data_IF_645370349866
#
_entry.id   IF_645370349866
#
_cell.length_a   1.000
_cell.length_b   1.000
_cell.length_c   1.000
_cell.angle_alpha   90.00
_cell.angle_beta   90.00
_cell.angle_gamma   90.00
#
_symmetry.space_group_name_H-M   'P 1'
#
loop_
_entity.id
_entity.type
_entity.pdbx_description
1 polymer ?
#
# COMPACT_ATOMS: atom_id res chain seq x y z
N UNK A 1 -45.44 19.81 -28.84
CA UNK A 1 -44.54 19.81 -27.58
C UNK A 1 -44.49 18.58 -27.35
N UNK A 2 -43.84 17.64 -28.06
CA UNK A 2 -43.36 16.41 -28.10
C UNK A 2 -42.38 15.73 -26.98
N UNK A 3 -42.78 15.23 -26.00
CA UNK A 3 -42.56 15.23 -24.71
C UNK A 3 -40.98 14.02 -25.43
N UNK A 4 -39.82 14.24 -25.14
CA UNK A 4 -38.57 13.47 -25.19
C UNK A 4 -38.94 12.94 -24.24
N UNK A 5 -39.59 10.93 -24.44
CA UNK A 5 -38.76 10.12 -23.60
C UNK A 5 -37.77 9.80 -23.29
N UNK A 6 -37.02 10.40 -22.39
CA UNK A 6 -35.67 10.13 -22.33
C UNK A 6 -35.39 8.92 -21.92
N UNK A 7 -34.63 7.58 -22.31
CA UNK A 7 -33.76 6.45 -21.73
C UNK A 7 -33.48 6.89 -20.80
N UNK A 8 -33.81 6.01 -19.93
CA UNK A 8 -33.28 6.20 -18.13
C UNK A 8 -33.16 5.33 -17.89
N UNK A 9 -32.13 5.15 -16.79
CA UNK A 9 -31.90 3.26 -15.94
C UNK A 9 -33.07 3.23 -14.92
N UNK A 10 -33.19 1.93 -14.28
CA UNK A 10 -34.79 2.11 -13.27
C UNK A 10 -33.62 0.46 -12.76
N UNK A 11 -34.18 0.38 -11.59
CA UNK A 11 -33.53 -0.38 -10.74
C UNK A 11 -34.67 -1.57 -11.56
N UNK A 12 -33.96 -3.39 -11.64
CA UNK A 12 -34.97 -4.26 -12.05
C UNK A 12 -34.42 -5.04 -10.81
N UNK A 13 -35.55 -5.96 -10.85
CA UNK A 13 -35.52 -6.99 -9.50
C UNK A 13 -35.22 -8.96 -10.78
N UNK A 14 -34.50 -9.49 -9.55
CA UNK A 14 -34.23 -10.77 -9.84
C UNK A 14 -34.95 -11.51 -11.08
N UNK A 15 -35.97 -11.46 -11.01
CA UNK A 15 -37.46 -11.97 -12.05
C UNK A 15 -36.89 -11.60 -13.52
N UNK A 16 -36.78 -10.24 -13.26
CA UNK A 16 -36.40 -9.33 -14.48
C UNK A 16 -35.30 -10.00 -15.10
N UNK A 17 -34.10 -10.27 -14.70
CA UNK A 17 -32.85 -10.33 -14.72
C UNK A 17 -32.98 -12.05 -15.45
N UNK A 18 -33.05 -12.99 -14.86
CA UNK A 18 -33.96 -14.25 -15.40
C UNK A 18 -34.22 -14.18 -16.89
N UNK A 19 -35.51 -13.60 -17.29
CA UNK A 19 -36.18 -13.47 -18.35
C UNK A 19 -34.64 -12.48 -19.48
N UNK A 20 -34.11 -11.90 -19.26
CA UNK A 20 -33.14 -10.94 -19.73
C UNK A 20 -32.09 -11.96 -19.85
N UNK A 21 -31.57 -12.36 -18.96
CA UNK A 21 -30.71 -13.90 -19.47
C UNK A 21 -31.04 -15.01 -20.60
N UNK A 22 -32.23 -15.27 -20.34
CA UNK A 22 -32.95 -16.09 -21.36
C UNK A 22 -32.75 -15.45 -22.65
N UNK A 23 -33.08 -14.39 -23.11
CA UNK A 23 -33.41 -13.47 -24.13
C UNK A 23 -30.89 -13.94 -24.79
N UNK A 24 -30.25 -13.99 -23.92
CA UNK A 24 -28.68 -14.19 -24.47
C UNK A 24 -28.81 -15.49 -25.08
N UNK A 25 -28.85 -15.23 -26.28
CA UNK A 25 -28.92 -16.64 -27.36
C UNK A 25 -27.58 -17.63 -27.01
N UNK A 26 -27.66 -19.00 -26.44
CA UNK A 26 -27.22 -19.82 -26.20
C UNK A 26 -26.65 -20.40 -27.87
N UNK A 27 -25.58 -20.01 -28.52
CA UNK A 27 -25.65 -20.29 -29.58
C UNK A 27 -25.09 -21.78 -29.75
N UNK A 28 -26.33 -22.24 -30.75
CA UNK A 28 -25.81 -23.79 -31.16
C UNK A 28 -25.30 -24.04 -32.85
N UNK A 29 -25.16 -22.68 -33.00
CA UNK A 29 -24.52 -22.74 -34.36
C UNK A 29 -23.35 -22.69 -34.91
N UNK A 30 -22.17 -24.10 -34.02
CA UNK A 30 -20.96 -24.48 -33.97
C UNK A 30 -20.59 -24.94 -35.45
N UNK A 31 -21.66 -25.24 -36.01
CA UNK A 31 -20.90 -26.39 -37.49
C UNK A 31 -21.85 -26.26 -38.92
N UNK A 32 -21.85 -24.68 -38.69
CA UNK A 32 -22.70 -24.64 -40.38
C UNK A 32 -22.81 -23.19 -40.31
N UNK A 33 -22.05 -22.22 -41.26
CA UNK A 33 -22.33 -21.90 -42.50
C UNK A 33 -21.38 -20.56 -43.22
N UNK A 34 -21.48 -20.48 -44.35
CA UNK A 34 -20.55 -19.80 -45.57
C UNK A 34 -20.90 -18.56 -45.56
N UNK A 35 -19.94 -17.63 -46.02
CA UNK A 35 -20.18 -16.00 -45.99
C UNK A 35 -20.24 -15.19 -47.37
N UNK A 36 -21.24 -14.58 -47.48
CA UNK A 36 -21.04 -13.56 -48.17
C UNK A 36 -21.02 -12.07 -47.55
N UNK A 37 -19.76 -11.23 -48.28
CA UNK A 37 -19.68 -10.22 -47.07
C UNK A 37 -19.86 -8.83 -48.26
N UNK A 38 -20.55 -7.51 -47.48
CA UNK A 38 -20.52 -6.63 -48.46
C UNK A 38 -19.70 -5.43 -47.32
N UNK A 39 -19.56 -4.50 -47.80
CA UNK A 39 -18.43 -3.18 -47.37
C UNK A 39 -19.02 -2.59 -46.23
N UNK A 40 -18.19 -2.16 -45.21
CA UNK A 40 -17.40 -1.18 -44.30
C UNK A 40 -16.55 -1.34 -43.89
N UNK A 41 -15.76 -1.00 -44.76
CA UNK A 41 -14.04 -1.34 -44.65
C UNK A 41 -13.18 -0.43 -43.37
N UNK A 42 -13.51 0.87 -42.78
CA UNK A 42 -12.53 1.58 -42.59
C UNK A 42 -12.65 1.67 -40.54
N UNK A 43 -12.97 0.72 -39.89
CA UNK A 43 -12.61 0.88 -38.35
C UNK A 43 -12.20 -0.54 -38.00
N UNK A 44 -11.89 -1.62 -38.95
CA UNK A 44 -11.85 -2.94 -38.39
C UNK A 44 -10.14 -3.26 -38.12
N UNK A 45 -9.83 -4.11 -37.23
CA UNK A 45 -8.50 -4.49 -36.81
C UNK A 45 -8.96 -5.78 -37.24
N UNK A 46 -7.74 -6.29 -37.51
CA UNK A 46 -7.29 -7.73 -37.78
C UNK A 46 -7.73 -8.40 -36.79
N UNK A 47 -7.77 -7.96 -35.66
CA UNK A 47 -8.31 -8.70 -34.58
C UNK A 47 -9.99 -8.62 -34.43
N UNK A 48 -10.56 -7.64 -34.94
CA UNK A 48 -11.79 -7.78 -35.16
C UNK A 48 -12.76 -8.17 -36.61
N UNK A 49 -11.96 -8.88 -37.13
CA UNK A 49 -11.89 -9.59 -38.35
C UNK A 49 -12.15 -11.11 -38.09
N UNK A 50 -10.83 -11.12 -37.31
CA UNK A 50 -10.82 -12.44 -36.60
C UNK A 50 -11.72 -13.16 -35.55
N UNK A 51 -12.19 -12.29 -35.29
CA UNK A 51 -13.42 -12.80 -33.94
C UNK A 51 -14.52 -13.27 -34.95
N UNK A 52 -15.34 -14.77 -34.42
CA UNK A 52 -16.31 -14.69 -35.32
C UNK A 52 -17.41 -14.32 -34.13
N UNK A 53 -18.46 -14.35 -34.38
CA UNK A 53 -19.87 -13.77 -33.74
C UNK A 53 -20.10 -12.45 -33.17
N UNK A 54 -20.44 -11.50 -34.36
CA UNK A 54 -21.12 -10.00 -34.66
C UNK A 54 -22.58 -10.93 -34.66
N UNK A 55 -23.40 -11.14 -33.89
CA UNK A 55 -25.05 -10.52 -33.93
C UNK A 55 -24.86 -8.95 -33.67
N UNK A 56 -25.65 -8.08 -34.29
CA UNK A 56 -25.72 -6.44 -33.78
C UNK A 56 -26.15 -6.78 -32.17
N UNK A 57 -25.61 -5.85 -31.21
CA UNK A 57 -25.98 -5.95 -30.41
C UNK A 57 -27.36 -5.17 -29.62
N UNK A 58 -27.68 -6.90 -29.96
CA UNK A 58 -29.84 -7.03 -29.55
C UNK A 58 -30.17 -6.90 -28.59
N UNK A 59 -31.10 -6.53 -27.90
CA UNK A 59 -31.53 -6.19 -26.45
C UNK A 59 -31.23 -5.48 -25.42
N UNK A 60 -32.15 -4.58 -24.75
CA UNK A 60 -31.83 -3.80 -23.87
C UNK A 60 -30.05 -3.82 -22.73
N UNK A 61 -30.00 -2.38 -22.76
CA UNK A 61 -28.59 -2.73 -21.69
C UNK A 61 -28.65 -2.61 -20.50
N UNK A 62 -28.11 -3.24 -19.95
CA UNK A 62 -28.15 -3.49 -18.45
C UNK A 62 -27.05 -3.73 -17.77
N UNK A 63 -26.68 -3.51 -16.57
CA UNK A 63 -25.51 -3.63 -15.44
C UNK A 63 -26.23 -4.24 -14.25
N UNK A 64 -25.58 -5.52 -14.18
CA UNK A 64 -25.89 -6.45 -12.69
C UNK A 64 -24.44 -6.39 -12.02
N UNK A 65 -24.90 -5.83 -10.77
CA UNK A 65 -23.89 -6.04 -9.96
C UNK A 65 -24.36 -6.79 -8.65
N UNK A 66 -22.94 -7.42 -8.08
CA UNK A 66 -23.12 -8.45 -7.30
C UNK A 66 -22.10 -8.23 -6.45
N UNK A 67 -22.48 -9.03 -5.13
CA UNK A 67 -21.31 -9.82 -4.31
C UNK A 67 -20.65 -10.88 -4.55
N UNK A 68 -19.20 -11.18 -4.45
CA UNK A 68 -18.51 -12.32 -4.43
C UNK A 68 -19.13 -13.18 -3.00
N UNK A 69 -18.89 -14.88 -2.90
CA UNK A 69 -19.27 -15.48 -1.69
C UNK A 69 -20.65 -15.46 -1.20
N UNK A 70 -21.57 -14.43 -2.14
CA UNK A 70 -22.84 -15.01 -1.59
C UNK A 70 -23.71 -16.11 -2.25
N UNK A 71 -24.09 -17.40 -1.28
CA UNK A 71 -24.53 -18.70 -2.25
C UNK A 71 -25.33 -18.50 -2.90
N UNK A 72 -26.38 -17.94 -2.94
CA UNK A 72 -27.50 -17.43 -4.07
C UNK A 72 -26.41 -17.25 -5.46
N UNK A 73 -25.34 -16.15 -5.62
CA UNK A 73 -25.28 -15.38 -6.85
C UNK A 73 -24.13 -16.48 -6.85
N UNK A 74 -22.73 -17.21 -6.18
CA UNK A 74 -22.24 -18.72 -6.13
C UNK A 74 -23.23 -19.71 -6.97
N UNK A 75 -24.42 -19.95 -6.40
CA UNK A 75 -25.13 -20.71 -7.39
C UNK A 75 -25.64 -20.24 -8.79
N UNK A 76 -25.94 -19.06 -8.68
CA UNK A 76 -26.54 -18.92 -10.16
C UNK A 76 -25.32 -18.71 -10.84
N UNK A 77 -24.42 -18.17 -11.07
CA UNK A 77 -22.95 -18.35 -11.70
C UNK A 77 -22.69 -19.30 -12.06
N UNK A 78 -22.40 -20.49 -11.16
CA UNK A 78 -22.29 -21.81 -11.46
C UNK A 78 -23.06 -22.93 -12.21
N UNK A 79 -24.48 -21.88 -12.47
CA UNK A 79 -25.45 -22.71 -13.04
C UNK A 79 -26.06 -22.32 -14.51
N UNK A 80 -25.39 -20.86 -14.34
CA UNK A 80 -25.34 -20.75 -15.83
C UNK A 80 -25.08 -20.92 -17.06
N UNK A 81 -26.13 -21.79 -17.81
CA UNK A 81 -25.92 -22.14 -18.94
C UNK A 81 -25.55 -21.07 -20.02
N UNK A 82 -26.09 -19.88 -20.25
CA UNK A 82 -25.78 -18.65 -20.61
C UNK A 82 -24.00 -18.17 -21.10
N UNK A 83 -23.45 -18.48 -20.02
CA UNK A 83 -22.42 -17.79 -19.91
C UNK A 83 -21.29 -19.27 -19.84
N UNK A 84 -20.49 -18.64 -20.60
CA UNK A 84 -19.37 -19.64 -20.35
C UNK A 84 -18.58 -19.93 -19.39
N UNK A 85 -18.12 -21.28 -18.98
CA UNK A 85 -17.63 -21.90 -17.76
C UNK A 85 -16.77 -21.12 -17.22
N UNK A 86 -15.58 -20.76 -18.01
CA UNK A 86 -14.19 -20.16 -17.81
C UNK A 86 -14.42 -18.77 -17.55
N UNK A 87 -15.78 -18.29 -18.09
CA UNK A 87 -16.26 -16.62 -17.47
C UNK A 87 -17.07 -16.84 -16.20
N UNK A 88 -18.02 -17.95 -15.94
CA UNK A 88 -18.47 -18.59 -14.70
C UNK A 88 -17.43 -18.66 -13.42
N UNK A 89 -15.86 -19.51 -13.70
CA UNK A 89 -15.33 -19.87 -12.84
C UNK A 89 -14.56 -18.24 -12.80
N UNK A 90 -14.15 -17.24 -13.43
CA UNK A 90 -13.44 -16.08 -13.55
C UNK A 90 -14.33 -14.83 -12.66
N UNK A 91 -15.63 -15.02 -12.75
CA UNK A 91 -16.51 -14.23 -11.58
C UNK A 91 -16.36 -14.86 -10.27
N UNK A 92 -16.40 -15.98 -10.18
CA UNK A 92 -16.42 -16.71 -8.62
C UNK A 92 -15.27 -16.37 -8.12
N UNK A 93 -14.09 -17.41 -8.95
CA UNK A 93 -12.96 -17.59 -7.91
C UNK A 93 -11.46 -16.35 -7.93
N UNK A 94 -11.17 -15.33 -7.36
CA UNK A 94 -9.91 -14.83 -7.22
C UNK A 94 -8.92 -15.41 -7.56
N UNK A 95 -8.60 -16.99 -7.43
CA UNK A 95 -7.51 -17.19 -7.69
C UNK A 95 -7.13 -18.17 -8.92
N UNK A 96 -8.69 -18.11 -9.40
CA UNK A 96 -8.64 -18.90 -10.96
C UNK A 96 -8.23 -17.48 -12.34
N UNK A 97 -7.45 -17.96 -13.30
CA UNK A 97 -7.17 -17.36 -14.00
C UNK A 97 -6.57 -16.49 -14.33
N UNK A 98 -5.27 -16.04 -12.84
CA UNK A 98 -4.10 -15.92 -12.57
C UNK A 98 -3.04 -16.72 -13.79
N UNK A 99 -2.70 -16.01 -14.19
CA UNK A 99 -1.41 -16.11 -14.79
C UNK A 99 -0.41 -16.57 -13.99
N UNK A 100 0.38 -17.55 -13.70
CA UNK A 100 1.62 -17.54 -12.80
C UNK A 100 2.32 -16.73 -12.82
N UNK A 101 3.02 -16.02 -13.48
CA UNK A 101 3.76 -14.82 -13.83
C UNK A 101 2.91 -13.28 -13.69
N UNK A 102 1.34 -13.31 -13.29
CA UNK A 102 1.14 -12.43 -12.66
C UNK A 102 0.27 -12.51 -11.12
N UNK A 103 0.56 -13.25 -10.46
CA UNK A 103 0.35 -14.05 -9.19
C UNK A 103 0.89 -12.98 -7.86
N UNK A 104 2.30 -12.46 -8.50
CA UNK A 104 2.41 -11.27 -7.22
C UNK A 104 1.66 -10.06 -7.62
N UNK A 105 1.34 -9.49 -8.64
CA UNK A 105 0.76 -8.64 -9.08
C UNK A 105 -0.67 -8.51 -8.65
N UNK A 106 -1.07 -9.40 -8.29
CA UNK A 106 -2.60 -9.65 -7.86
C UNK A 106 -3.76 -8.86 -8.86
N UNK A 107 -3.45 -8.82 -10.11
CA UNK A 107 -4.82 -8.21 -11.15
C UNK A 107 -4.54 -9.39 -12.58
N UNK A 108 -5.02 -9.14 -12.90
CA UNK A 108 -5.56 -9.51 -14.98
C UNK A 108 -5.64 -8.24 -15.42
N UNK A 109 -5.12 -8.52 -16.86
CA UNK A 109 -5.59 -7.74 -17.55
C UNK A 109 -6.46 -8.27 -18.76
N UNK A 110 -7.07 -7.53 -19.09
CA UNK A 110 -8.39 -7.42 -19.60
C UNK A 110 -8.38 -8.67 -21.12
N UNK A 111 -8.72 -9.62 -21.32
CA UNK A 111 -9.17 -10.70 -21.65
C UNK A 111 -10.05 -10.94 -22.90
N UNK A 112 -10.07 -11.26 -24.04
CA UNK A 112 -11.76 -11.73 -24.89
C UNK A 112 -12.20 -12.94 -24.73
N UNK A 113 -13.31 -13.17 -23.71
CA UNK A 113 -13.35 -14.48 -24.06
C UNK A 113 -14.70 -14.74 -23.78
N UNK A 114 -15.34 -15.61 -24.54
CA UNK A 114 -17.10 -16.14 -25.36
C UNK A 114 -17.39 -14.53 -26.12
N UNK A 115 -17.08 -14.00 -27.10
CA UNK A 115 -17.54 -12.88 -27.47
C UNK A 115 -17.59 -11.43 -26.61
N UNK A 116 -16.59 -11.97 -25.64
CA UNK A 116 -17.03 -10.68 -24.31
C UNK A 116 -15.71 -10.21 -23.80
N UNK A 117 -16.07 -9.51 -23.38
CA UNK A 117 -14.61 -8.60 -22.55
C UNK A 117 -14.73 -9.03 -20.63
N UNK A 118 -13.29 -9.78 -20.64
CA UNK A 118 -13.76 -10.23 -19.21
C UNK A 118 -12.30 -8.91 -18.46
N UNK A 119 -12.59 -8.43 -17.91
CA UNK A 119 -11.79 -7.50 -16.99
C UNK A 119 -11.74 -7.40 -15.29
N UNK A 120 -10.71 -6.46 -14.70
CA UNK A 120 -10.72 -6.50 -13.25
C UNK A 120 -10.65 -5.32 -13.51
N UNK A 121 -11.43 -4.25 -12.14
CA UNK A 121 -11.44 -3.00 -12.00
C UNK A 121 -11.14 -3.03 -10.64
N UNK A 122 -9.59 -1.98 -10.29
CA UNK A 122 -8.99 -2.37 -8.87
C UNK A 122 -10.08 -0.69 -8.20
N UNK A 123 -10.23 -0.85 -6.87
CA UNK A 123 -10.85 -0.33 -5.70
C UNK A 123 -10.34 -0.38 -4.27
N UNK A 124 -10.73 0.94 -3.62
CA UNK A 124 -10.83 0.69 -1.89
C UNK A 124 -11.73 0.70 -1.42
N UNK A 125 -12.82 -0.60 -0.68
CA UNK A 125 -13.87 0.17 0.22
C UNK A 125 -13.30 1.19 1.61
N UNK A 126 -14.00 2.00 1.54
CA UNK A 126 -13.49 2.79 2.67
C UNK A 126 -13.74 2.73 3.64
N UNK A 127 -13.07 2.32 4.66
CA UNK A 127 -13.01 1.98 6.47
C UNK A 127 -14.03 2.96 7.18
N UNK A 128 -14.69 2.35 8.16
CA UNK A 128 -15.10 3.39 8.77
C UNK A 128 -14.14 4.36 9.86
N UNK A 129 -14.23 5.48 9.60
CA UNK A 129 -12.98 6.37 10.59
C UNK A 129 -13.60 6.53 12.47
N UNK A 130 -15.22 5.90 12.69
CA UNK A 130 -15.60 5.85 13.86
C UNK A 130 -15.12 4.66 14.29
N UNK A 131 -14.73 3.54 14.07
CA UNK A 131 -15.02 2.32 14.49
C UNK A 131 -12.88 1.93 13.97
N UNK A 132 -12.09 3.21 13.13
CA UNK A 132 -10.94 2.33 13.14
C UNK A 132 -10.55 1.93 12.34
N UNK A 133 -11.62 1.25 11.33
CA UNK A 133 -11.51 0.32 10.24
C UNK A 133 -10.73 0.84 8.99
N UNK A 134 -9.66 -0.26 8.60
CA UNK A 134 -8.78 -0.07 7.87
C UNK A 134 -9.26 0.09 6.45
N UNK A 135 -8.63 1.21 5.17
CA UNK A 135 -9.33 0.65 3.96
C UNK A 135 -9.08 -0.76 3.67
N UNK A 136 -9.98 -1.49 2.74
CA UNK A 136 -9.83 -2.57 2.26
C UNK A 136 -9.35 -2.68 1.16
N UNK A 137 -8.71 -2.97 0.09
CA UNK A 137 -8.54 -3.58 -1.09
C UNK A 137 -9.72 -4.22 -1.87
N UNK A 138 -10.39 -3.36 -2.71
CA UNK A 138 -11.46 -4.65 -3.39
C UNK A 138 -11.09 -4.85 -5.08
N UNK A 139 -11.70 -5.80 -5.61
CA UNK A 139 -11.14 -6.58 -6.81
C UNK A 139 -12.57 -6.19 -8.01
N UNK A 140 -13.18 -5.54 -8.31
CA UNK A 140 -14.30 -5.75 -9.50
C UNK A 140 -14.04 -6.72 -10.51
N UNK A 141 -14.20 -7.55 -10.34
CA UNK A 141 -14.26 -8.36 -11.64
C UNK A 141 -15.37 -8.62 -12.65
N UNK A 142 -15.14 -8.32 -13.97
CA UNK A 142 -16.53 -7.64 -14.82
C UNK A 142 -16.17 -8.65 -15.97
N UNK A 143 -17.41 -8.54 -16.54
CA UNK A 143 -17.56 -8.91 -17.89
C UNK A 143 -18.53 -8.94 -18.77
N UNK A 144 -18.06 -8.12 -20.11
CA UNK A 144 -18.97 -7.12 -20.53
C UNK A 144 -19.45 -8.10 -22.09
N UNK A 145 -20.53 -8.31 -22.48
CA UNK A 145 -21.25 -8.98 -23.81
C UNK A 145 -22.30 -7.76 -24.36
N UNK A 146 -21.80 -7.88 -25.34
CA UNK A 146 -23.37 -7.01 -26.13
C UNK A 146 -23.62 -5.61 -25.50
N UNK A 147 -24.43 -5.40 -25.15
CA UNK A 147 -25.21 -4.23 -24.16
C UNK A 147 -25.44 -4.75 -23.01
N UNK A 148 -24.60 -5.52 -22.31
CA UNK A 148 -24.92 -5.75 -20.75
C UNK A 148 -23.59 -6.28 -19.81
N UNK A 149 -23.02 -5.37 -19.06
CA UNK A 149 -21.99 -5.97 -18.17
C UNK A 149 -22.62 -6.47 -16.62
N UNK A 150 -21.68 -7.92 -16.63
CA UNK A 150 -22.31 -8.37 -14.95
C UNK A 150 -20.48 -7.64 -14.19
N UNK A 151 -20.85 -7.56 -13.24
CA UNK A 151 -19.99 -7.15 -12.03
C UNK A 151 -20.24 -7.67 -10.56
N UNK A 152 -19.02 -8.37 -10.34
CA UNK A 152 -18.92 -9.32 -8.80
C UNK A 152 -17.85 -8.72 -8.60
N UNK A 153 -18.28 -8.20 -6.55
CA UNK A 153 -17.48 -7.28 -6.11
C UNK A 153 -16.64 -8.59 -5.32
N UNK A 154 -15.55 -8.50 -5.11
CA UNK A 154 -14.43 -9.07 -4.18
C UNK A 154 -13.78 -8.51 -3.63
N UNK A 155 -13.85 -8.65 -2.23
CA UNK A 155 -13.35 -8.26 -1.15
C UNK A 155 -11.98 -9.08 -0.50
N UNK A 156 -10.84 -8.18 -0.27
CA UNK A 156 -9.50 -8.32 0.08
C UNK A 156 -9.18 -8.81 1.48
N UNK A 157 -9.96 -8.69 2.27
CA UNK A 157 -10.39 -8.54 3.75
C UNK A 157 -11.52 -9.10 4.66
N UNK A 158 -11.74 -8.89 5.85
CA UNK A 158 -12.80 -8.89 6.68
C UNK A 158 -13.23 -7.49 6.54
N UNK A 159 -14.56 -7.42 6.62
CA UNK A 159 -14.93 -5.69 6.90
C UNK A 159 -16.52 -5.88 7.45
N UNK A 160 -16.68 -5.00 8.73
CA UNK A 160 -17.76 -4.63 9.03
C UNK A 160 -19.15 -4.12 8.00
N UNK A 161 -18.47 -3.49 7.35
CA UNK A 161 -19.36 -2.62 6.21
C UNK A 161 -18.55 -2.69 4.85
N UNK A 162 -19.01 -2.71 4.32
CA UNK A 162 -18.35 -2.59 2.31
C UNK A 162 -18.43 -1.06 1.89
N UNK A 163 -18.43 -0.15 2.16
CA UNK A 163 -18.26 0.82 1.73
C UNK A 163 -17.76 1.42 0.58
N UNK A 164 -17.98 1.09 -0.99
CA UNK A 164 -17.58 1.31 -2.08
C UNK A 164 -17.63 2.48 -2.74
N UNK A 165 -17.25 3.73 -2.43
CA UNK A 165 -17.95 4.96 -2.80
C UNK A 165 -18.07 5.37 -4.11
N UNK A 166 -16.88 5.03 -4.82
CA UNK A 166 -16.87 4.73 -6.58
C UNK A 166 -18.60 3.95 -6.94
N UNK A 167 -18.54 2.98 -6.57
CA UNK A 167 -19.89 2.43 -6.84
C UNK A 167 -21.02 3.08 -6.51
N UNK A 168 -21.24 3.22 -5.52
CA UNK A 168 -21.93 4.02 -4.93
C UNK A 168 -22.83 5.45 -5.74
N UNK A 169 -21.44 6.13 -6.16
CA UNK A 169 -21.80 7.43 -6.56
C UNK A 169 -22.14 7.16 -8.21
N UNK A 170 -22.24 6.18 -8.87
CA UNK A 170 -22.46 5.31 -10.47
C UNK A 170 -23.64 5.08 -10.08
N UNK A 171 -24.31 4.11 -9.23
CA UNK A 171 -25.80 3.84 -8.93
C UNK A 171 -26.51 5.01 -8.68
N UNK A 172 -25.99 5.96 -7.88
CA UNK A 172 -26.57 7.51 -7.85
C UNK A 172 -26.43 8.06 -9.28
N UNK A 173 -25.94 8.35 -9.92
CA UNK A 173 -25.54 9.05 -11.01
C UNK A 173 -26.67 8.17 -12.07
N UNK A 174 -27.03 7.02 -12.16
CA UNK A 174 -27.52 5.92 -12.63
C UNK A 174 -29.32 6.43 -12.31
N UNK A 175 -29.41 6.26 -11.07
CA UNK A 175 -30.54 6.50 -10.14
C UNK A 175 -31.47 8.16 -10.65
N UNK A 176 -30.29 9.10 -10.60
CA UNK A 176 -30.86 10.42 -10.48
C UNK A 176 -31.48 11.05 -12.10
N UNK A 177 -31.40 9.72 -13.61
CA UNK A 177 -31.14 10.80 -14.49
C UNK A 177 -30.89 11.82 -14.49
N UNK A 178 -30.46 12.47 -16.22
CA UNK A 178 -29.98 13.29 -16.64
C UNK A 178 -29.41 13.50 -18.07
N UNK A 179 -29.00 14.66 -18.34
CA UNK A 179 -28.08 14.73 -19.47
C UNK A 179 -27.24 13.55 -19.64
N UNK A 180 -26.19 14.11 -18.91
CA UNK A 180 -25.16 13.33 -18.08
C UNK A 180 -25.61 11.60 -17.48
N UNK A 181 -26.14 11.55 -17.77
CA UNK A 181 -26.04 10.04 -17.57
C UNK A 181 -25.69 9.08 -18.46
N UNK A 182 -24.80 8.12 -18.32
CA UNK A 182 -24.67 7.13 -19.25
C UNK A 182 -25.64 6.57 -20.03
N UNK A 183 -25.38 6.13 -21.40
CA UNK A 183 -26.35 5.48 -22.66
C UNK A 183 -25.86 4.30 -22.49
N UNK A 184 -24.70 4.08 -22.69
CA UNK A 184 -23.82 2.81 -23.14
C UNK A 184 -23.59 1.97 -22.26
N UNK A 185 -23.33 0.51 -22.29
CA UNK A 185 -22.46 -0.12 -21.43
C UNK A 185 -21.02 0.80 -21.23
N UNK A 186 -20.85 0.97 -22.27
CA UNK A 186 -19.10 1.51 -22.39
C UNK A 186 -18.69 2.61 -21.48
N UNK A 187 -19.78 3.51 -21.56
CA UNK A 187 -19.53 4.77 -20.58
C UNK A 187 -20.00 4.17 -19.47
N UNK A 188 -20.56 3.70 -18.82
CA UNK A 188 -20.83 2.72 -17.40
C UNK A 188 -19.61 2.03 -17.07
N UNK A 189 -18.67 1.19 -18.10
CA UNK A 189 -17.80 0.97 -17.65
C UNK A 189 -16.70 1.75 -17.35
N UNK A 190 -16.43 3.17 -18.35
CA UNK A 190 -15.49 4.28 -18.32
C UNK A 190 -15.54 5.09 -16.73
N UNK A 191 -17.24 4.91 -16.43
CA UNK A 191 -17.73 5.87 -15.16
C UNK A 191 -17.25 5.27 -14.05
N UNK A 192 -17.27 3.67 -14.20
CA UNK A 192 -16.72 2.78 -12.81
C UNK A 192 -15.15 2.57 -13.03
N UNK A 193 -14.53 2.65 -13.96
CA UNK A 193 -13.03 3.13 -13.94
C UNK A 193 -12.53 4.23 -13.42
N UNK A 194 -13.33 5.20 -13.97
CA UNK A 194 -13.27 6.77 -13.37
C UNK A 194 -13.44 7.03 -12.40
N UNK A 195 -14.36 6.83 -11.32
CA UNK A 195 -15.22 6.93 -9.95
C UNK A 195 -13.81 5.97 -9.25
N UNK A 196 -13.65 4.76 -10.11
CA UNK A 196 -12.69 3.75 -8.55
C UNK A 196 -11.18 4.08 -8.47
N UNK A 197 -10.64 5.04 -9.84
CA UNK A 197 -9.40 5.23 -9.72
C UNK A 197 -9.29 6.82 -8.72
N UNK A 198 -10.59 7.71 -9.19
CA UNK A 198 -10.70 8.68 -8.68
C UNK A 198 -10.27 8.84 -6.64
N UNK A 199 -11.54 7.75 -6.31
CA UNK A 199 -11.06 7.15 -4.82
C UNK A 199 -9.50 7.09 -4.19
N UNK A 200 -9.17 5.80 -5.17
CA UNK A 200 -8.32 5.24 -4.55
C UNK A 200 -6.89 6.63 -4.87
N UNK A 201 -7.03 7.67 -5.63
CA UNK A 201 -6.27 7.86 -5.79
C UNK A 201 -6.32 9.07 -4.49
N UNK A 202 -7.24 9.16 -4.37
CA UNK A 202 -7.34 10.48 -2.95
C UNK A 202 -7.29 9.48 -1.77
N UNK A 203 -7.52 8.49 -1.17
CA UNK A 203 -6.79 7.48 -0.09
C UNK A 203 -5.33 7.44 -0.33
N UNK A 204 -4.99 6.48 -1.38
CA UNK A 204 -3.66 7.01 -1.37
C UNK A 204 -2.63 8.12 -1.08
N UNK A 205 -3.37 9.75 -1.01
CA UNK A 205 -3.10 10.79 -0.80
C UNK A 205 -2.84 10.75 0.82
N UNK A 206 -4.25 10.69 0.89
CA UNK A 206 -4.75 10.48 2.53
C UNK A 206 -3.75 9.86 3.32
N UNK A 207 -3.65 8.46 2.78
CA UNK A 207 -3.38 7.42 4.09
C UNK A 207 -1.98 7.35 3.93
N UNK A 208 -1.09 7.27 2.88
CA UNK A 208 0.10 6.77 2.10
C UNK A 208 1.32 8.06 1.92
N UNK A 209 0.65 8.40 1.24
CA UNK A 209 2.09 9.68 1.23
C UNK A 209 1.75 11.10 2.03
N UNK A 210 0.32 11.05 2.97
CA UNK A 210 0.36 11.93 3.80
C UNK A 210 1.12 11.31 5.20
N UNK A 211 1.16 10.03 5.32
CA UNK A 211 1.73 9.51 6.50
C UNK A 211 3.36 9.47 6.33
N UNK A 212 4.03 9.48 4.59
CA UNK A 212 5.19 9.95 4.25
C UNK A 212 5.34 11.39 4.87
N UNK A 213 4.88 12.07 4.15
CA UNK A 213 5.04 13.58 4.22
C UNK A 213 5.37 14.21 5.99
N UNK A 214 4.29 13.29 6.68
CA UNK A 214 4.28 13.32 8.38
C UNK A 214 5.46 12.99 8.81
N UNK A 215 6.25 11.29 8.21
CA UNK A 215 7.64 11.22 8.41
C UNK A 215 9.03 12.35 8.45
N UNK A 216 8.72 12.48 7.08
CA UNK A 216 9.64 13.81 6.72
C UNK A 216 9.36 15.21 7.31
N UNK A 217 8.44 14.99 8.38
CA UNK A 217 8.33 16.80 8.91
C UNK A 217 8.64 16.33 10.42
N UNK A 218 8.59 14.59 11.01
CA UNK A 218 9.43 14.32 12.13
C UNK A 218 10.59 13.87 12.01
N UNK A 219 11.34 13.89 10.63
CA UNK A 219 12.32 14.30 10.73
C UNK A 219 13.20 15.68 10.60
N UNK A 220 12.91 16.20 9.67
CA UNK A 220 13.00 17.35 9.55
C UNK A 220 12.97 18.51 11.11
N UNK A 221 11.99 18.17 12.04
CA UNK A 221 11.65 18.92 13.18
C UNK A 221 12.36 18.41 14.62
N UNK A 222 13.28 17.09 13.95
CA UNK A 222 14.17 16.82 15.17
C UNK A 222 14.65 17.35 15.59
N UNK A 223 14.48 17.99 17.09
CA UNK A 223 15.49 18.46 18.17
C UNK A 223 16.83 18.15 18.58
N UNK A 224 17.88 18.52 18.12
CA UNK A 224 19.19 17.86 18.58
C UNK A 224 19.88 17.43 19.79
N UNK A 225 19.18 17.28 20.89
CA UNK A 225 18.31 16.81 22.24
C UNK A 225 17.81 15.92 22.07
N UNK A 226 17.39 14.96 21.19
CA UNK A 226 16.50 13.56 21.38
C UNK A 226 17.66 12.62 21.30
N UNK A 227 17.41 11.16 21.86
CA UNK A 227 18.15 10.19 21.98
C UNK A 227 18.05 9.65 20.14
N UNK A 228 19.11 9.79 19.40
CA UNK A 228 19.15 9.80 18.56
C UNK A 228 19.22 8.21 17.86
N UNK A 229 19.44 7.26 18.91
CA UNK A 229 18.73 5.82 18.97
C UNK A 229 17.84 5.26 18.67
N UNK A 230 17.15 6.21 19.51
CA UNK A 230 15.75 5.70 19.44
C UNK A 230 14.77 6.36 18.83
N UNK A 231 14.63 7.53 18.28
CA UNK A 231 14.24 8.15 17.32
C UNK A 231 14.44 7.38 15.59
N UNK A 232 15.72 6.83 15.72
CA UNK A 232 15.97 5.88 14.59
C UNK A 232 14.97 4.93 14.59
N UNK A 233 15.21 4.02 15.38
CA UNK A 233 14.60 2.77 15.95
C UNK A 233 13.01 2.89 15.17
N UNK A 234 12.35 3.85 16.13
CA UNK A 234 11.10 4.39 15.33
C UNK A 234 11.07 4.70 13.96
N UNK A 235 11.77 5.62 13.76
CA UNK A 235 11.38 6.08 12.30
C UNK A 235 11.91 5.11 11.24
N UNK A 236 12.57 4.32 11.11
CA UNK A 236 12.96 3.39 10.56
C UNK A 236 11.67 1.85 10.52
N UNK A 237 11.21 1.80 11.90
CA UNK A 237 10.13 0.45 11.28
C UNK A 237 8.75 1.08 10.38
N UNK A 238 8.57 2.86 11.27
CA UNK A 238 7.42 3.22 10.18
C UNK A 238 7.49 3.39 8.47
N UNK A 239 9.54 3.96 8.37
CA UNK A 239 9.77 4.17 6.53
C UNK A 239 9.67 2.46 6.32
N UNK A 240 9.71 1.52 6.98
CA UNK A 240 9.60 -0.10 6.21
C UNK A 240 7.82 -0.10 6.29
N UNK A 241 7.60 0.08 7.06
CA UNK A 241 5.82 -0.17 6.38
C UNK A 241 5.54 0.75 5.42
N UNK A 242 5.74 1.97 5.26
CA UNK A 242 5.69 2.89 4.44
C UNK A 242 5.78 2.32 3.10
N UNK A 243 7.21 2.08 2.89
CA UNK A 243 8.09 1.82 1.69
C UNK A 243 7.24 0.43 1.09
N UNK A 244 6.54 -0.50 1.99
CA UNK A 244 5.67 -1.40 1.91
C UNK A 244 4.26 -0.95 1.04
N UNK A 245 3.97 -0.07 1.73
CA UNK A 245 2.60 0.30 0.96
C UNK A 245 2.60 1.26 -0.23
N UNK A 246 3.57 2.15 -0.15
CA UNK A 246 4.09 2.72 -1.24
C UNK A 246 4.74 1.66 -2.33
N UNK A 247 5.16 0.73 -2.52
CA UNK A 247 5.21 -0.49 -3.43
C UNK A 247 3.94 -0.94 -4.31
N UNK A 248 3.42 -1.54 -2.74
CA UNK A 248 1.89 -1.77 -2.97
C UNK A 248 0.95 -1.16 -3.99
N UNK A 249 1.04 0.17 -4.01
CA UNK A 249 0.61 1.29 -4.59
C UNK A 249 0.93 1.76 -5.98
N UNK A 250 1.92 1.66 -6.10
CA UNK A 250 2.88 1.20 -7.41
C UNK A 250 2.59 0.17 -8.27
N UNK A 251 2.03 -1.26 -7.80
CA UNK A 251 2.04 -2.34 -8.56
C UNK A 251 0.14 -1.98 -9.15
N UNK A 252 -0.22 -1.25 -8.04
CA UNK A 252 -1.82 -1.22 -8.19
C UNK A 252 -2.09 -0.16 -9.24
N UNK A 253 -0.57 0.76 -9.23
CA UNK A 253 -1.01 2.15 -10.49
C UNK A 253 -0.51 1.46 -11.89
N UNK A 254 0.70 0.86 -11.85
CA UNK A 254 0.50 -0.14 -13.21
C UNK A 254 -0.30 -0.61 -13.46
N UNK A 255 -1.29 -1.88 -12.86
CA UNK A 255 -2.20 -2.06 -13.04
C UNK A 255 -3.41 -2.01 -14.17
N UNK A 256 -3.58 -0.31 -12.94
CA UNK A 256 -4.41 0.27 -13.66
C UNK A 256 -4.44 1.06 -15.04
N UNK A 257 -2.94 1.01 -15.54
CA UNK A 257 -2.48 1.98 -16.69
C UNK A 257 -2.94 0.49 -17.87
N UNK A 258 -2.43 -0.83 -17.23
CA UNK A 258 -2.51 -1.70 -18.24
C UNK A 258 -3.99 -2.29 -18.62
N UNK A 259 -4.59 -2.23 -17.68
CA UNK A 259 -5.97 -2.07 -18.06
C UNK A 259 -7.08 -1.12 -18.32
N UNK A 260 -6.48 -0.13 -18.14
CA UNK A 260 -6.64 1.23 -18.49
C UNK A 260 -6.80 0.52 -20.52
N UNK A 261 -5.22 0.89 -20.52
CA UNK A 261 -4.65 0.91 -21.79
C UNK A 261 -5.23 -0.33 -22.92
N UNK A 262 -5.84 -1.30 -22.25
CA UNK A 262 -6.66 -2.40 -22.68
C UNK A 262 -8.34 -2.24 -22.87
N UNK A 263 -9.11 -1.53 -22.01
CA UNK A 263 -9.78 -1.03 -22.45
C UNK A 263 -9.89 0.18 -23.42
N UNK A 264 -9.11 1.08 -23.90
CA UNK A 264 -9.39 1.93 -24.58
C UNK A 264 -9.33 1.50 -26.09
N UNK A 265 -8.90 0.31 -26.41
CA UNK A 265 -8.90 -0.36 -27.55
C UNK A 265 -9.99 -1.30 -27.67
N UNK A 266 -10.65 -1.28 -26.81
CA UNK A 266 -11.95 -2.62 -26.70
C UNK A 266 -13.79 -1.45 -26.63
N UNK A 267 -13.31 -0.76 -25.83
CA UNK A 267 -14.72 0.00 -25.03
C UNK A 267 -14.58 1.34 -26.45
N UNK A 268 -16.07 1.41 -26.93
CA UNK A 268 -16.48 2.33 -28.15
C UNK A 268 -17.42 3.34 -27.52
N UNK A 269 -16.65 4.72 -28.56
CA UNK A 269 -17.62 6.22 -27.86
C UNK A 269 -16.25 6.89 -27.19
N UNK A 270 -16.62 8.57 -27.59
CA UNK A 270 -16.21 9.50 -27.61
C UNK A 270 -15.74 9.49 -26.35
N UNK A 271 -17.50 10.17 -25.29
CA UNK A 271 -17.26 9.99 -24.27
C UNK A 271 -16.48 9.16 -23.28
N UNK A 272 -16.50 7.84 -23.71
CA UNK A 272 -15.71 6.96 -23.21
C UNK A 272 -14.16 6.64 -23.36
N UNK A 273 -13.99 7.15 -24.48
CA UNK A 273 -12.46 6.95 -24.87
C UNK A 273 -11.86 8.47 -23.99
N UNK A 274 -12.67 9.16 -24.22
CA UNK A 274 -12.16 10.88 -23.09
C UNK A 274 -12.27 10.39 -21.64
N UNK A 275 -12.71 9.81 -20.95
CA UNK A 275 -12.72 9.48 -19.45
C UNK A 275 -11.43 8.60 -19.46
N UNK A 276 -11.37 7.42 -20.03
CA UNK A 276 -10.25 7.01 -20.22
C UNK A 276 -8.98 7.14 -19.97
N UNK A 277 -8.79 7.77 -21.68
CA UNK A 277 -7.69 8.85 -21.75
C UNK A 277 -7.43 9.71 -19.65
N UNK A 278 -8.26 10.39 -19.66
CA UNK A 278 -7.70 10.98 -18.55
C UNK A 278 -7.71 10.07 -16.97
N UNK A 279 -8.07 8.91 -17.45
CA UNK A 279 -7.82 8.10 -16.13
C UNK A 279 -6.11 7.56 -16.62
N UNK A 280 -5.94 7.38 -17.35
CA UNK A 280 -4.29 7.18 -17.97
C UNK A 280 -3.85 8.37 -17.69
N UNK A 281 -3.29 9.32 -18.16
CA UNK A 281 -2.85 10.52 -17.91
C UNK A 281 -2.73 11.08 -16.13
N UNK A 282 -3.52 10.82 -15.35
CA UNK A 282 -3.97 10.73 -13.92
C UNK A 282 -2.96 9.69 -13.38
N UNK A 283 -3.24 8.43 -14.12
CA UNK A 283 -2.28 7.70 -13.25
C UNK A 283 -0.92 7.45 -13.54
N UNK A 284 -0.50 8.07 -14.76
CA UNK A 284 0.59 8.18 -14.70
C UNK A 284 1.51 9.24 -13.62
N UNK A 285 0.50 10.35 -13.72
CA UNK A 285 0.77 11.26 -12.72
C UNK A 285 0.79 11.01 -11.23
N UNK A 286 0.45 9.58 -11.08
CA UNK A 286 0.02 9.37 -9.49
C UNK A 286 1.42 8.27 -9.56
N UNK A 287 1.58 7.46 -10.58
CA UNK A 287 3.04 6.74 -11.10
C UNK A 287 4.22 7.88 -10.44
N UNK A 288 4.34 8.96 -11.06
CA UNK A 288 5.42 10.07 -10.45
C UNK A 288 5.55 10.37 -9.38
N UNK A 289 4.67 11.06 -8.50
CA UNK A 289 3.88 11.32 -7.59
C UNK A 289 4.47 9.95 -6.29
N UNK A 290 4.15 9.04 -6.25
CA UNK A 290 4.43 7.60 -5.91
C UNK A 290 6.00 7.42 -5.67
N UNK A 291 6.52 7.49 -7.09
CA UNK A 291 8.11 7.61 -7.21
C UNK A 291 9.08 8.62 -6.49
N UNK A 292 8.39 9.66 -6.41
CA UNK A 292 9.03 11.18 -5.69
C UNK A 292 8.76 10.27 -4.15
N UNK A 293 7.30 10.38 -3.32
CA UNK A 293 7.09 9.60 -2.30
C UNK A 293 8.32 8.74 -1.73
N UNK A 294 8.52 7.10 -2.60
CA UNK A 294 8.89 6.39 -2.10
C UNK A 294 10.97 7.38 -2.00
N UNK A 295 11.38 7.79 -3.10
CA UNK A 295 12.61 8.50 -2.90
C UNK A 295 12.86 9.46 -1.87
N UNK A 296 12.19 10.26 -1.34
CA UNK A 296 12.07 10.83 -0.07
C UNK A 296 12.06 9.58 0.62
N UNK A 297 11.57 8.61 1.19
CA UNK A 297 11.43 7.76 2.16
C UNK A 297 12.46 7.41 2.23
N UNK A 298 13.43 7.18 0.96
CA UNK A 298 14.61 6.23 1.30
C UNK A 298 15.73 7.68 1.38
N UNK A 299 15.86 8.05 0.90
CA UNK A 299 16.56 9.32 1.06
C UNK A 299 16.88 9.81 2.70
N UNK A 300 15.60 9.86 3.02
CA UNK A 300 15.12 9.70 4.56
C UNK A 300 15.68 9.14 5.92
N UNK A 301 15.60 7.46 4.96
CA UNK A 301 16.19 6.34 5.93
C UNK A 301 17.96 6.59 5.56
N UNK A 302 18.20 6.75 4.68
CA UNK A 302 19.87 6.62 4.06
C UNK A 302 20.82 7.68 5.35
N UNK A 303 20.05 9.09 5.28
CA UNK A 303 20.64 10.09 6.67
C UNK A 303 20.43 9.57 7.73
N UNK A 304 19.50 9.23 7.88
CA UNK A 304 19.18 8.55 9.25
C UNK A 304 20.05 7.68 10.10
N UNK A 305 20.44 6.45 8.75
CA UNK A 305 21.32 5.56 9.08
C UNK A 305 22.26 6.14 9.06
N UNK A 306 22.93 6.78 8.51
CA UNK A 306 24.63 7.35 8.17
C UNK A 306 24.76 7.87 9.55
N UNK A 307 23.70 8.78 9.74
CA UNK A 307 23.75 9.96 11.21
C UNK A 307 24.06 8.81 12.14
N UNK A 308 23.52 7.76 12.79
CA UNK A 308 23.72 6.99 13.48
C UNK A 308 25.00 6.08 13.75
N UNK A 309 25.32 5.58 12.22
CA UNK A 309 26.85 5.66 12.07
C UNK A 309 27.92 6.01 12.69
N UNK A 310 27.55 6.86 12.20
CA UNK A 310 28.59 8.52 12.44
C UNK A 310 28.70 8.40 14.42
N UNK A 311 27.18 8.47 14.98
CA UNK A 311 27.38 8.77 15.90
C UNK A 311 28.00 7.77 17.01
N UNK A 312 27.54 6.23 16.23
CA UNK A 312 28.15 4.95 16.74
C UNK A 312 29.75 4.89 16.76
N UNK A 313 30.45 5.31 15.41
CA UNK A 313 31.51 5.78 15.46
C UNK A 313 32.63 6.57 16.40
N UNK A 314 31.65 8.09 16.35
CA UNK A 314 32.16 8.86 17.68
C UNK A 314 32.47 7.70 18.72
N UNK A 315 31.09 7.51 19.27
CA UNK A 315 31.39 6.90 20.63
C UNK A 315 32.41 5.46 20.78
N UNK A 316 32.41 4.74 19.66
CA UNK A 316 33.55 3.73 19.38
C UNK A 316 35.18 3.96 19.67
N UNK A 317 35.19 4.89 18.83
CA UNK A 317 36.75 5.88 18.61
C UNK A 317 36.94 6.44 20.25
N UNK A 318 36.23 6.91 21.15
CA UNK A 318 36.47 7.41 22.83
C UNK A 318 36.42 6.24 23.24
N UNK A 319 35.87 4.75 22.98
CA UNK A 319 36.21 3.68 23.75
C UNK A 319 37.22 3.43 23.27
N UNK A 320 37.95 3.12 22.09
CA UNK A 320 39.28 2.51 21.40
C UNK A 320 40.25 3.73 22.18
N UNK A 321 40.19 4.89 22.10
CA UNK A 321 41.14 6.11 22.49
C UNK A 321 41.50 5.30 23.73
N UNK A 322 39.93 5.57 24.74
CA UNK A 322 40.87 5.14 25.98
C UNK A 322 41.15 3.86 26.65
N UNK A 323 41.29 2.75 25.65
CA UNK A 323 41.38 1.16 26.04
C UNK A 323 42.37 1.60 25.45
N UNK A 324 43.34 2.16 24.49
CA UNK A 324 44.57 2.40 24.14
C UNK A 324 45.45 3.04 25.17
N UNK A 325 44.83 3.83 25.74
CA UNK A 325 45.44 4.89 27.18
C UNK A 325 45.66 3.88 27.93
N UNK A 326 45.17 2.84 28.77
CA UNK A 326 45.08 1.94 29.36
C UNK A 326 45.93 1.03 28.79
N UNK A 327 45.62 0.20 27.68
CA UNK A 327 46.51 -1.05 27.35
C UNK A 327 47.67 -0.75 26.99
N UNK A 328 48.22 0.72 26.25
CA UNK A 328 49.54 1.23 26.21
C UNK A 328 50.62 0.95 27.45
N UNK A 329 50.01 1.69 28.69
CA UNK A 329 50.54 2.00 29.77
C UNK A 329 50.68 0.57 30.24
N UNK A 330 49.75 -0.72 30.52
CA UNK A 330 49.89 -1.74 31.18
C UNK A 330 50.75 -2.46 30.54
N UNK A 331 50.80 -2.60 28.77
CA UNK A 331 52.05 -3.13 27.99
C UNK A 331 53.46 -2.80 28.75
N UNK A 332 53.36 -1.43 28.25
CA UNK A 332 54.79 -0.95 29.00
C UNK A 332 54.78 -1.59 30.30
N UNK A 333 54.19 -1.38 31.54
CA UNK A 333 54.35 -1.74 32.56
C UNK A 333 54.38 -4.03 33.16
N UNK A 334 53.91 -4.00 31.74
CA UNK A 334 54.15 -5.79 31.77
C UNK A 334 55.23 -6.07 31.93
N UNK A 335 56.19 -5.07 30.23
CA UNK A 335 57.45 -5.48 30.37
C UNK A 335 58.47 -5.79 31.23
N UNK A 336 57.90 -4.17 31.86
CA UNK A 336 59.01 -3.83 33.05
C UNK A 336 58.79 -5.34 34.36
N UNK A 337 57.56 -5.56 34.55
CA UNK A 337 58.04 -6.64 35.20
C UNK A 337 58.19 -7.76 35.08
N UNK A 338 57.43 -8.02 33.90
CA UNK A 338 58.04 -9.76 33.13
C UNK A 338 59.70 -9.38 32.81
N UNK A 339 60.25 -8.76 32.53
CA UNK A 339 62.24 -8.27 32.83
C UNK A 339 62.62 -8.76 34.34
N UNK A 340 61.95 -8.20 35.13
CA UNK A 340 62.56 -8.38 36.30
C UNK A 340 61.78 -9.73 37.03
N UNK A 341 60.89 -9.93 36.56
CA UNK A 341 60.12 -11.54 36.95
C UNK A 341 60.72 -12.47 36.25
N UNK A 342 61.60 -12.60 35.21
CA UNK A 342 62.58 -13.63 34.63
C UNK A 342 63.77 -13.89 35.00
N UNK A 343 64.38 -12.92 36.25
CA UNK A 343 65.10 -12.87 36.71
C UNK A 343 65.30 -12.62 38.26
N UNK A 344 65.23 -13.54 38.96
CA UNK A 344 65.38 -13.50 41.03
C UNK A 344 65.90 -14.17 41.39
N UNK A 345 67.38 -14.28 40.18
CA UNK A 345 68.64 -14.64 41.13
C UNK A 345 69.86 -13.77 40.96
N UNK A 346 69.47 -12.65 40.81
CA UNK A 346 70.29 -11.43 40.42
C UNK A 346 69.68 -9.67 40.46
N UNK A 347 68.43 -9.69 41.62
CA UNK A 347 67.89 -8.25 41.50
C UNK A 347 69.02 -7.18 42.05
N UNK A 348 69.46 -6.12 41.21
CA UNK A 348 70.71 -5.55 41.40
C UNK A 348 69.84 -5.16 42.37
N UNK A 349 70.58 -4.74 43.67
CA UNK A 349 70.53 -4.37 45.11
C UNK A 349 69.35 -5.06 46.36
N UNK A 350 68.88 -6.02 46.01
CA UNK A 350 68.05 -6.73 46.81
C UNK A 350 68.75 -7.33 47.71
N UNK A 351 70.43 -7.30 47.93
CA UNK A 351 71.15 -8.22 48.58
C UNK A 351 70.61 -7.08 49.95
N UNK A 352 70.91 -6.15 50.31
CA UNK A 352 71.09 -5.06 51.05
C UNK A 352 69.83 -4.18 51.53
N UNK A 353 68.72 -4.57 51.00
CA UNK A 353 67.14 -4.11 51.39
C UNK A 353 66.38 -4.56 51.51
N UNK A 354 66.18 -4.99 52.75
CA UNK A 354 64.89 -5.81 53.38
C UNK A 354 63.33 -5.36 52.69
N UNK A 355 63.31 -4.12 51.80
CA UNK A 355 62.40 -3.33 51.56
C UNK A 355 62.22 -3.52 49.73
N UNK A 356 62.81 -4.22 49.59
CA UNK A 356 63.57 -4.05 47.61
C UNK A 356 62.10 -4.17 47.07
N UNK A 357 61.34 -5.11 47.25
CA UNK A 357 60.78 -5.84 46.54
C UNK A 357 58.69 -4.67 46.67
N UNK A 358 58.66 -3.88 47.79
CA UNK A 358 58.49 -2.92 48.26
C UNK A 358 58.34 -1.86 47.41
N UNK A 359 59.45 -1.56 47.59
CA UNK A 359 59.89 -0.28 47.20
C UNK A 359 60.02 -0.26 45.48
N UNK A 360 59.92 -1.28 44.74
CA UNK A 360 60.20 -1.80 43.04
C UNK A 360 58.56 -1.49 43.00
N UNK A 361 57.45 -2.21 43.87
CA UNK A 361 56.14 -2.54 43.06
C UNK A 361 55.84 -0.78 43.76
N UNK A 362 56.14 0.30 44.49
CA UNK A 362 55.74 1.31 44.52
C UNK A 362 56.15 2.22 43.41
N UNK A 363 57.65 1.96 43.12
CA UNK A 363 57.68 2.75 42.16
C UNK A 363 57.28 2.54 40.81
N UNK A 364 56.82 1.22 40.45
CA UNK A 364 56.42 1.01 39.12
C UNK A 364 54.75 1.52 38.91
N UNK A 365 54.25 1.87 40.42
CA UNK A 365 52.48 2.11 40.74
C UNK A 365 53.02 3.25 40.37
N UNK A 366 54.14 4.40 41.00
CA UNK A 366 54.13 5.43 40.34
C UNK A 366 54.29 6.28 38.81
N UNK A 367 55.23 4.94 38.31
CA UNK A 367 55.36 4.80 36.65
C UNK A 367 54.20 4.96 35.79
N UNK A 368 53.03 3.62 36.30
CA UNK A 368 52.27 3.44 35.91
C UNK A 368 50.87 5.04 35.83
N UNK A 369 50.82 5.45 37.47
CA UNK A 369 50.17 6.81 37.91
C UNK A 369 50.68 8.12 36.45
N UNK A 370 52.34 8.05 36.16
CA UNK A 370 52.55 9.37 35.55
C UNK A 370 52.69 8.87 34.00
N UNK A 371 52.54 7.45 33.82
CA UNK A 371 52.32 7.30 32.34
C UNK A 371 50.61 7.39 31.84
N UNK A 372 50.29 7.14 32.76
CA UNK A 372 48.55 7.55 32.58
C UNK A 372 48.12 8.56 32.64
N UNK A 373 48.96 9.67 34.12
CA UNK A 373 49.07 10.96 33.34
C UNK A 373 48.85 11.90 32.15
N UNK A 374 50.55 11.50 31.91
CA UNK A 374 50.63 11.52 30.57
C UNK A 374 50.07 11.56 29.52
N UNK A 375 49.63 10.03 29.05
CA UNK A 375 48.85 9.58 28.30
C UNK A 375 47.10 10.08 28.12
N UNK A 376 46.95 10.56 29.43
CA UNK A 376 45.63 12.04 29.61
C UNK A 376 46.00 13.14 28.76
N UNK A 377 47.03 13.63 28.95
CA UNK A 377 47.37 15.22 28.63
C UNK A 377 47.88 15.29 27.11
N UNK A 378 48.56 14.21 26.90
CA UNK A 378 48.70 14.06 25.33
C UNK A 378 47.80 13.70 24.44
N UNK A 379 47.23 12.59 24.66
CA UNK A 379 46.25 11.66 24.32
C UNK A 379 44.35 12.70 24.12
N UNK A 380 44.24 13.19 25.53
CA UNK A 380 42.95 14.31 26.19
C UNK A 380 42.11 13.28 26.22
N UNK A 381 41.39 13.27 27.65
CA UNK A 381 39.87 12.46 27.73
C UNK A 381 38.75 13.36 26.48
N UNK A 382 37.94 12.59 26.05
CA UNK A 382 36.98 13.54 26.22
C UNK A 382 36.11 13.00 27.40
N UNK A 383 35.62 13.35 28.38
CA UNK A 383 34.97 13.25 29.47
C UNK A 383 34.35 12.35 29.24
N UNK A 384 33.99 11.48 30.26
CA UNK A 384 33.16 10.38 30.17
C UNK A 384 31.76 10.50 30.71
N UNK A 385 30.41 10.82 29.85
CA UNK A 385 29.42 11.18 30.24
C UNK A 385 29.02 11.36 32.29
N UNK A 386 28.47 12.22 32.71
CA UNK A 386 28.71 12.02 33.74
C UNK A 386 27.59 10.82 34.38
N UNK A 387 27.59 10.46 35.89
CA UNK A 387 26.07 10.03 36.05
C UNK A 387 25.00 10.14 36.10
N UNK A 388 25.08 12.24 36.29
CA UNK A 388 24.14 13.11 36.64
C UNK A 388 23.59 13.09 35.00
N UNK A 389 23.99 13.05 34.17
CA UNK A 389 23.88 13.79 32.68
C UNK A 389 23.18 12.16 32.14
N UNK A 390 23.61 10.98 32.29
CA UNK A 390 22.76 9.95 32.37
C UNK A 390 21.18 9.98 33.35
N UNK A 391 21.32 10.39 33.96
CA UNK A 391 20.09 10.26 35.14
C UNK A 391 19.48 11.54 34.79
N UNK A 392 19.93 12.67 33.87
CA UNK A 392 19.24 13.73 33.92
C UNK A 392 18.08 13.30 32.03
N UNK A 393 19.28 12.61 31.47
CA UNK A 393 18.79 11.99 30.06
C UNK A 393 18.33 11.00 29.98
N UNK A 394 17.73 10.01 31.50
CA UNK A 394 16.62 9.10 31.74
C UNK A 394 15.51 9.44 32.27
N UNK A 395 15.33 10.64 33.17
CA UNK A 395 14.09 11.53 33.07
C UNK A 395 13.48 12.52 31.90
N UNK A 396 14.44 12.98 30.82
CA UNK A 396 13.94 13.12 29.48
C UNK A 396 13.56 12.04 28.79
N UNK A 397 13.83 11.14 28.70
CA UNK A 397 13.33 9.81 28.01
C UNK A 397 12.05 9.62 28.26
N UNK A 398 12.24 9.54 29.79
CA UNK A 398 10.82 9.23 30.44
C UNK A 398 9.69 9.92 30.74
N UNK A 399 9.96 11.63 30.10
CA UNK A 399 9.10 12.96 29.60
C UNK A 399 8.54 12.43 28.60
N UNK A 400 9.51 12.64 27.62
CA UNK A 400 9.54 11.79 25.72
C UNK A 400 8.20 10.92 25.83
N UNK A 401 9.05 9.57 26.26
CA UNK A 401 7.93 8.40 26.26
C UNK A 401 6.16 8.76 26.59
N UNK A 402 6.08 9.51 27.67
CA UNK A 402 5.36 10.36 28.31
C UNK A 402 3.96 10.96 27.64
N UNK A 403 4.84 11.84 27.23
CA UNK A 403 4.84 12.56 26.06
C UNK A 403 4.26 11.83 24.53
N UNK A 404 4.72 11.02 24.19
CA UNK A 404 4.33 10.28 23.05
C UNK A 404 3.45 9.29 23.54
N UNK A 405 3.21 8.67 24.54
CA UNK A 405 1.84 8.32 24.70
C UNK A 405 0.81 8.95 24.85
N UNK A 406 0.95 10.36 25.59
CA UNK A 406 -0.15 11.45 25.56
C UNK A 406 -0.85 11.80 24.11
N UNK A 407 0.22 12.32 23.17
CA UNK A 407 0.63 12.44 21.73
C UNK A 407 -0.49 11.01 21.11
N UNK A 408 -0.60 9.69 21.38
CA UNK A 408 -0.92 8.76 20.67
C UNK A 408 -2.65 8.74 21.49
N UNK A 409 -2.66 8.71 22.71
CA UNK A 409 -3.72 8.56 23.77
C UNK A 409 -4.94 9.94 23.54
N UNK A 410 -4.61 10.83 23.09
CA UNK A 410 -5.27 12.16 22.60
C UNK A 410 -5.47 12.10 20.77
N UNK A 411 -4.11 11.55 19.86
CA UNK A 411 -5.13 10.89 18.53
C UNK A 411 -5.60 10.36 19.28
N UNK A 412 -5.97 8.95 19.36
CA UNK A 412 -7.15 8.24 19.98
C UNK A 412 -8.09 8.79 20.68
N UNK A 413 -7.90 10.35 21.56
CA UNK A 413 -8.98 10.64 21.89
C UNK A 413 -9.99 11.71 21.28
N UNK A 414 -9.66 11.90 19.79
CA UNK A 414 -10.18 12.69 19.01
C UNK A 414 -10.89 11.74 18.40
N UNK A 415 -10.86 10.36 18.27
CA UNK A 415 -12.48 9.59 18.21
C UNK A 415 -13.06 9.42 19.26
N UNK A 416 -14.20 10.77 19.68
CA UNK A 416 -14.96 10.26 20.41
C UNK A 416 -15.96 10.21 19.33
N UNK A 417 -16.60 9.78 19.50
CA UNK A 417 -17.95 9.14 18.93
C UNK A 417 -19.07 10.41 19.06
N UNK A 418 -18.91 10.95 18.23
CA UNK A 418 -20.61 11.78 18.51
C UNK A 418 -21.52 11.37 17.81
N UNK A 419 -22.52 11.30 18.78
CA UNK A 419 -24.25 10.59 18.48
C UNK A 419 -24.42 10.75 16.77
N UNK A 420 -24.81 9.46 16.29
CA UNK A 420 -25.33 9.38 14.49
C UNK A 420 -26.43 10.31 14.68
N UNK A 421 -27.04 10.83 15.16
CA UNK A 421 -28.08 11.61 15.11
C UNK A 421 -27.99 12.72 13.73
N UNK A 422 -27.58 13.21 13.28
CA UNK A 422 -27.53 14.35 12.40
C UNK A 422 -26.93 14.44 10.80
N UNK A 423 -26.67 13.04 10.51
CA UNK A 423 -26.50 12.79 9.20
C UNK A 423 -26.88 11.98 8.10
N UNK A 424 -26.51 12.56 6.94
CA UNK A 424 -27.36 11.71 6.05
C UNK A 424 -26.92 10.05 5.74
N UNK A 425 -27.71 8.89 5.76
CA UNK A 425 -27.33 7.89 5.82
C UNK A 425 -26.34 7.53 4.77
N UNK A 426 -25.16 6.37 5.51
CA UNK A 426 -23.79 5.85 4.76
C UNK A 426 -24.59 4.59 3.95
N UNK A 427 -23.97 3.97 2.54
CA UNK A 427 -24.53 3.43 1.20
C UNK A 427 -25.05 2.06 2.54
N UNK A 428 -24.10 1.83 3.59
CA UNK A 428 -24.51 0.70 4.51
C UNK A 428 -25.71 0.73 5.23
N UNK A 429 -26.55 1.69 5.14
CA UNK A 429 -27.59 1.45 5.70
C UNK A 429 -28.93 1.50 5.06
N UNK A 430 -28.38 1.68 3.76
CA UNK A 430 -29.23 1.62 2.52
C UNK A 430 -29.89 0.33 2.33
N UNK A 431 -28.70 -0.87 3.26
CA UNK A 431 -29.30 -1.85 3.04
C UNK A 431 -29.77 -2.63 4.37
N UNK A 432 -31.19 -2.95 3.85
CA UNK A 432 -32.04 -4.05 4.85
C UNK A 432 -30.88 -5.16 4.73
N UNK A 433 -30.67 -5.59 5.91
CA UNK A 433 -30.25 -7.09 6.51
C UNK A 433 -30.75 -8.27 5.89
N UNK A 434 -31.67 -8.22 4.58
CA UNK A 434 -32.48 -8.73 3.90
C UNK A 434 -32.38 -8.63 2.54
N UNK A 435 -31.56 -7.70 1.94
CA UNK A 435 -31.45 -6.94 0.69
C UNK A 435 -30.43 -6.99 -0.07
N UNK A 436 -29.31 -7.98 -0.34
CA UNK A 436 -27.81 -7.90 -0.82
C UNK A 436 -27.66 -7.53 -1.99
N UNK A 437 -28.32 -6.11 -2.86
CA UNK A 437 -28.17 -6.38 -4.08
C UNK A 437 -28.47 -5.05 -4.64
N UNK A 438 -28.23 -4.35 -5.36
CA UNK A 438 -28.69 -3.13 -6.26
C UNK A 438 -28.77 -3.45 -7.83
N UNK A 439 -29.27 -3.86 -8.69
CA UNK A 439 -29.37 -4.00 -9.87
C UNK A 439 -30.11 -2.50 -10.78
N UNK A 440 -29.31 -2.29 -11.46
CA UNK A 440 -29.68 -1.08 -12.42
C UNK A 440 -29.58 -1.19 -13.88
N UNK A 441 -30.65 -1.66 -14.63
CA UNK A 441 -31.39 -1.86 -16.31
C UNK A 441 -31.90 -0.52 -17.05
#
# INVERSE_FOLDING_TARGET
MDRFEGSHWIPIGWARIHELVQTVQVDSGWASQRFDFMDDEDDLTVADVAAPYWERPAGPVWWCHVAAGHPFIDAWLRNAQWLHPAVSVALRDESCLISERMKYLLYEVPVRVAGGLLFELLGQSAGDPFVDEDDIPIVLRSWQAQNFLISVLHIKGSASCVNVLGITEIQELLSGGGYNTPKTIHEVIAHLASRLARWDDRLFRKSIFGAADAVELKFMNRRSQEDLNLLSVILNQEIRRLSRQVIRVKWSLHAREEIVFELLQHLKGDATKSLLQDIRKSTREMIEEQEANRDRLFTIQDVMQSSVRAWLQDKSLRVTHNLAVFGGCGMVLSIIAGLFGVNLDGIPGAENTPYAFGLFSALLFFIGFVLIGVGLLYLGLKKPISEEQVEVRKLELQELVNLFQHEAETHAQVHKPVSRNSLPPTAGDRFPDDADYVLIA
#
